data_IF_243363372466
#
_entry.id   IF_243363372466
#
_cell.length_a   1.000
_cell.length_b   1.000
_cell.length_c   1.000
_cell.angle_alpha   90.00
_cell.angle_beta   90.00
_cell.angle_gamma   90.00
#
_symmetry.space_group_name_H-M   'P 1'
#
loop_
_entity.id
_entity.type
_entity.pdbx_description
1 polymer ?
#
# COMPACT_ATOMS: atom_id res chain seq x y z
N UNK A 1 -41.03 7.92 -0.07
CA UNK A 1 -40.27 8.88 -0.92
C UNK A 1 -39.28 7.64 -1.66
N UNK A 2 -39.37 7.76 -2.78
CA UNK A 2 -38.85 6.66 -3.19
C UNK A 2 -37.08 7.22 -3.21
N UNK A 3 -36.07 6.45 -2.48
CA UNK A 3 -34.66 7.10 -2.37
C UNK A 3 -34.11 6.93 -4.54
N UNK A 4 -33.78 8.16 -4.69
CA UNK A 4 -33.86 8.07 -6.49
C UNK A 4 -32.46 7.52 -6.48
N UNK A 5 -32.33 6.70 -6.93
CA UNK A 5 -31.66 5.76 -7.48
C UNK A 5 -30.48 6.69 -8.10
N UNK A 6 -29.22 7.04 -7.20
CA UNK A 6 -28.45 8.01 -7.76
C UNK A 6 -27.21 7.32 -8.24
N UNK A 7 -27.19 6.92 -9.59
CA UNK A 7 -26.16 6.09 -10.48
C UNK A 7 -24.91 7.41 -10.07
N UNK A 8 -23.69 6.41 -9.26
CA UNK A 8 -22.32 6.69 -9.54
C UNK A 8 -21.46 6.40 -11.16
N UNK A 9 -21.22 7.88 -11.75
CA UNK A 9 -20.91 7.93 -13.14
C UNK A 9 -20.11 7.00 -13.01
N UNK A 10 -18.59 6.68 -12.39
CA UNK A 10 -17.13 5.98 -12.49
C UNK A 10 -18.29 3.87 -12.59
N UNK A 11 -19.59 4.04 -12.24
CA UNK A 11 -19.67 2.65 -12.12
C UNK A 11 -20.67 2.51 -12.68
N UNK A 12 -21.48 3.24 -13.68
CA UNK A 12 -22.18 3.48 -14.66
C UNK A 12 -21.59 2.33 -15.79
N UNK A 13 -22.55 0.93 -16.66
CA UNK A 13 -22.20 0.30 -17.55
C UNK A 13 -22.02 1.26 -18.55
N UNK A 14 -20.51 1.20 -19.52
CA UNK A 14 -20.54 1.40 -20.99
C UNK A 14 -20.33 0.91 -21.71
N UNK A 15 -20.87 0.67 -22.66
CA UNK A 15 -20.54 -0.48 -23.76
C UNK A 15 -19.21 0.28 -24.61
N UNK A 16 -18.87 1.25 -24.30
CA UNK A 16 -18.13 2.53 -25.17
C UNK A 16 -16.38 1.94 -24.08
N UNK A 17 -16.26 1.78 -22.90
CA UNK A 17 -15.15 1.08 -21.69
C UNK A 17 -14.18 0.44 -22.88
N UNK A 18 -14.57 -0.24 -23.44
CA UNK A 18 -13.33 -0.99 -24.53
C UNK A 18 -12.93 -0.32 -25.55
N UNK A 19 -13.29 0.90 -25.54
CA UNK A 19 -12.38 2.10 -26.01
C UNK A 19 -11.77 2.94 -25.67
N UNK A 20 -10.44 3.36 -25.42
CA UNK A 20 -9.41 4.15 -24.86
C UNK A 20 -10.12 5.85 -24.81
N UNK A 21 -10.25 6.05 -26.22
CA UNK A 21 -10.69 7.70 -26.96
C UNK A 21 -12.22 7.05 -26.77
N UNK A 22 -12.43 8.60 -27.24
CA UNK A 22 -12.45 9.95 -26.21
C UNK A 22 -12.14 9.64 -24.99
N UNK A 23 -11.00 10.53 -24.88
CA UNK A 23 -10.72 10.87 -22.70
C UNK A 23 -12.04 11.46 -22.46
N UNK A 24 -12.51 11.04 -21.27
CA UNK A 24 -13.61 12.00 -20.83
C UNK A 24 -13.18 11.97 -19.58
N UNK A 25 -11.97 11.36 -18.57
CA UNK A 25 -11.82 12.21 -17.66
C UNK A 25 -10.19 12.82 -17.60
N UNK A 26 -9.73 13.54 -18.10
CA UNK A 26 -8.32 14.07 -18.28
C UNK A 26 -7.36 13.74 -17.22
N UNK A 27 -8.37 14.49 -15.61
CA UNK A 27 -7.11 14.10 -14.49
C UNK A 27 -6.77 12.51 -14.07
N UNK A 28 -7.84 11.54 -14.61
CA UNK A 28 -7.26 10.51 -14.12
C UNK A 28 -6.55 9.73 -15.08
N UNK A 29 -6.66 10.51 -16.69
CA UNK A 29 -5.83 9.79 -17.39
C UNK A 29 -4.25 9.98 -17.36
N UNK A 30 -3.92 11.29 -16.94
CA UNK A 30 -2.90 12.05 -16.18
C UNK A 30 -2.27 11.84 -15.41
N UNK A 31 -3.13 11.08 -14.18
CA UNK A 31 -2.41 10.01 -13.06
C UNK A 31 -1.93 8.80 -14.02
N UNK A 32 -2.74 8.42 -15.03
CA UNK A 32 -2.32 6.81 -15.40
C UNK A 32 -1.20 7.12 -16.26
N UNK A 33 -0.76 8.12 -16.72
CA UNK A 33 0.08 8.86 -17.42
C UNK A 33 1.36 8.94 -16.71
N UNK A 34 1.52 9.62 -15.34
CA UNK A 34 2.03 9.49 -14.42
C UNK A 34 2.84 8.38 -13.62
N UNK A 35 1.83 7.34 -13.87
CA UNK A 35 2.32 5.90 -13.17
C UNK A 35 3.24 5.45 -14.52
N UNK A 36 2.63 5.23 -15.44
CA UNK A 36 3.61 5.23 -16.82
C UNK A 36 4.91 5.14 -16.96
N UNK A 37 5.30 6.71 -16.36
CA UNK A 37 6.51 7.62 -16.64
C UNK A 37 7.22 7.11 -15.67
N UNK A 38 6.62 6.56 -13.84
CA UNK A 38 7.62 6.77 -12.96
C UNK A 38 8.00 4.60 -13.07
N UNK A 39 7.38 3.82 -14.75
CA UNK A 39 7.98 2.41 -14.47
C UNK A 39 9.30 2.27 -14.15
N UNK A 40 9.50 1.07 -13.65
CA UNK A 40 10.63 0.39 -12.90
C UNK A 40 10.62 -0.96 -12.60
N UNK A 41 11.83 -1.47 -13.21
CA UNK A 41 11.86 -3.04 -12.81
C UNK A 41 12.86 -3.88 -11.54
N UNK A 42 12.37 -4.86 -11.09
CA UNK A 42 13.51 -5.03 -9.61
C UNK A 42 14.63 -5.03 -10.33
N UNK A 43 15.07 -5.66 -11.55
CA UNK A 43 16.79 -5.63 -11.97
C UNK A 43 17.47 -4.41 -11.72
N UNK A 44 16.78 -3.48 -11.98
CA UNK A 44 17.28 -1.80 -11.68
C UNK A 44 17.88 -1.20 -10.42
N UNK A 45 17.85 -2.30 -9.48
CA UNK A 45 17.98 -2.39 -8.01
C UNK A 45 19.20 -3.38 -7.64
N UNK A 46 20.33 -2.46 -7.81
CA UNK A 46 21.81 -3.39 -6.96
C UNK A 46 21.97 -3.59 -5.50
N UNK A 47 21.67 -4.76 -5.38
CA UNK A 47 21.90 -5.06 -3.90
C UNK A 47 23.22 -5.67 -3.49
N UNK A 48 24.22 -5.46 -4.49
CA UNK A 48 25.61 -6.11 -4.12
C UNK A 48 26.18 -5.37 -2.75
N UNK A 49 26.00 -4.31 -2.71
CA UNK A 49 26.59 -3.81 -1.22
C UNK A 49 25.74 -4.00 -0.14
N UNK A 50 24.58 -4.29 0.03
CA UNK A 50 23.65 -4.23 1.31
C UNK A 50 24.14 -5.60 1.56
N UNK A 51 24.58 -6.86 1.61
CA UNK A 51 24.95 -7.43 2.43
C UNK A 51 26.26 -7.56 3.41
N UNK A 52 27.36 -6.56 2.75
CA UNK A 52 28.34 -6.26 3.54
C UNK A 52 27.47 -5.14 4.31
N UNK A 53 26.54 -4.11 3.98
CA UNK A 53 26.06 -3.10 5.33
C UNK A 53 25.05 -4.34 6.04
N UNK A 54 24.16 -5.03 5.99
CA UNK A 54 23.57 -6.83 6.31
C UNK A 54 24.50 -6.64 7.88
N UNK A 55 25.82 -7.84 7.40
CA UNK A 55 26.23 -8.09 8.69
C UNK A 55 26.73 -6.89 9.64
N UNK A 56 26.67 -5.54 9.23
CA UNK A 56 26.95 -4.65 10.40
C UNK A 56 26.08 -4.31 11.36
N UNK A 57 24.55 -4.67 10.69
CA UNK A 57 23.39 -4.56 11.91
C UNK A 57 23.43 -5.21 12.84
N UNK A 58 23.18 -4.40 14.01
CA UNK A 58 22.80 -5.26 15.18
C UNK A 58 21.34 -6.14 14.89
N UNK A 59 21.34 -7.46 15.72
CA UNK A 59 19.89 -8.07 15.60
C UNK A 59 18.74 -7.54 15.77
N UNK A 60 18.35 -6.49 16.31
CA UNK A 60 16.83 -5.35 16.39
C UNK A 60 16.90 -4.93 15.06
N UNK A 61 18.09 -4.40 14.47
CA UNK A 61 17.95 -3.96 13.08
C UNK A 61 17.56 -4.23 12.09
N UNK A 62 18.38 -5.67 12.23
CA UNK A 62 17.66 -7.03 11.32
C UNK A 62 17.20 -7.48 11.87
N UNK A 63 16.03 -7.83 12.42
CA UNK A 63 14.88 -8.39 12.87
C UNK A 63 13.76 -7.06 12.68
N UNK A 64 14.15 -5.81 12.96
CA UNK A 64 12.81 -5.01 12.40
C UNK A 64 12.76 -4.72 10.60
N UNK A 65 13.96 -5.13 10.21
CA UNK A 65 14.11 -5.13 8.69
C UNK A 65 13.39 -6.33 7.98
N UNK A 66 13.33 -7.35 8.67
CA UNK A 66 12.80 -8.75 8.35
C UNK A 66 11.17 -8.62 8.31
N UNK A 67 10.78 -8.00 9.55
CA UNK A 67 9.41 -7.44 10.24
C UNK A 67 8.94 -6.76 8.78
N UNK A 68 9.39 -5.80 8.22
CA UNK A 68 8.82 -5.01 7.91
C UNK A 68 8.64 -5.44 6.20
N UNK A 69 9.92 -6.54 5.77
CA UNK A 69 9.61 -6.82 4.24
C UNK A 69 8.85 -8.28 4.53
N UNK A 70 8.45 -9.07 5.68
CA UNK A 70 7.76 -9.61 5.69
C UNK A 70 6.18 -9.35 5.65
N UNK A 71 5.80 -8.40 6.39
CA UNK A 71 4.77 -7.56 5.89
C UNK A 71 4.11 -6.93 4.55
N UNK A 72 5.46 -6.40 3.99
CA UNK A 72 5.29 -5.81 2.65
C UNK A 72 5.23 -7.30 1.70
N UNK A 73 6.05 -8.30 1.41
CA UNK A 73 5.84 -9.38 0.88
C UNK A 73 4.13 -10.02 1.08
N UNK A 74 3.94 -10.02 1.96
CA UNK A 74 2.62 -10.60 2.53
C UNK A 74 1.09 -9.72 2.56
N UNK A 75 1.41 -8.53 2.21
CA UNK A 75 0.61 -7.70 1.73
C UNK A 75 0.17 -7.53 0.54
N UNK A 76 1.04 -7.27 -0.56
CA UNK A 76 1.08 -7.10 -1.77
C UNK A 76 0.05 -8.05 -2.60
N UNK A 77 0.21 -9.16 -2.42
CA UNK A 77 -1.13 -9.89 -2.73
C UNK A 77 -2.33 -10.19 -2.66
N UNK A 78 -2.72 -9.14 -1.55
CA UNK A 78 -3.82 -8.78 -0.76
C UNK A 78 -4.30 -7.70 -1.51
N UNK A 79 -3.41 -6.72 -1.69
CA UNK A 79 -4.20 -5.03 -2.86
C UNK A 79 -3.99 -5.58 -4.35
N UNK A 80 -3.31 -6.60 -4.41
CA UNK A 80 -3.29 -7.09 -5.70
C UNK A 80 -4.51 -8.12 -6.39
N UNK A 81 -5.51 -8.87 -5.20
CA UNK A 81 -5.96 -9.27 -5.53
C UNK A 81 -7.70 -8.20 -5.53
N UNK A 82 -7.61 -7.43 -4.31
CA UNK A 82 -8.59 -6.49 -4.16
C UNK A 82 -8.80 -5.72 -5.50
N UNK A 83 -7.65 -5.27 -6.31
CA UNK A 83 -7.59 -4.74 -7.70
C UNK A 83 -8.19 -5.05 -8.93
N UNK A 84 -7.39 -6.70 -9.00
CA UNK A 84 -7.86 -7.50 -10.06
C UNK A 84 -9.17 -8.29 -9.72
N UNK A 85 -9.91 -8.06 -8.78
CA UNK A 85 -11.19 -8.89 -8.39
C UNK A 85 -12.36 -8.16 -8.34
N UNK A 86 -11.96 -6.57 -7.64
CA UNK A 86 -13.09 -6.13 -7.13
C UNK A 86 -13.04 -4.43 -7.90
N UNK A 87 -11.97 -3.66 -8.17
CA UNK A 87 -11.94 -2.33 -8.43
C UNK A 87 -11.89 -2.41 -10.20
N UNK A 88 -10.96 -3.24 -10.57
CA UNK A 88 -11.63 -3.64 -12.24
C UNK A 88 -12.75 -3.88 -13.11
N UNK A 89 -13.58 -5.08 -11.96
CA UNK A 89 -14.89 -4.96 -12.13
C UNK A 89 -15.55 -4.20 -11.35
N UNK A 90 -15.76 -3.46 -10.65
CA UNK A 90 -16.89 -2.10 -10.32
C UNK A 90 -16.59 -1.19 -11.87
N UNK A 91 -15.38 -0.30 -11.86
CA UNK A 91 -15.31 1.07 -12.34
C UNK A 91 -15.28 0.52 -13.71
N UNK A 92 -16.16 1.55 -14.29
CA UNK A 92 -16.29 1.50 -15.58
C UNK A 92 -15.92 2.38 -16.64
N UNK A 93 -15.02 3.34 -16.29
CA UNK A 93 -13.97 4.25 -16.87
C UNK A 93 -13.23 4.12 -17.27
N UNK A 94 -12.86 3.64 -18.69
CA UNK A 94 -11.48 3.54 -19.54
C UNK A 94 -10.18 3.81 -18.82
N UNK A 95 -10.25 5.16 -18.65
CA UNK A 95 -8.98 5.78 -17.92
C UNK A 95 -8.73 5.23 -16.63
N UNK A 96 -9.82 4.99 -15.75
CA UNK A 96 -9.60 4.66 -14.37
C UNK A 96 -9.05 3.07 -14.52
N UNK A 97 -9.69 2.26 -15.16
CA UNK A 97 -9.30 0.78 -15.82
C UNK A 97 -7.88 0.71 -16.30
N UNK A 98 -7.67 1.60 -16.94
CA UNK A 98 -6.07 1.97 -17.64
C UNK A 98 -4.71 1.91 -16.32
N UNK A 99 -5.49 3.13 -15.16
CA UNK A 99 -4.75 3.16 -13.92
C UNK A 99 -4.66 1.76 -13.42
N UNK A 100 -6.11 1.10 -12.75
CA UNK A 100 -5.45 -0.19 -12.48
C UNK A 100 -4.92 -1.13 -12.49
N UNK A 101 -5.28 -1.09 -14.39
CA UNK A 101 -4.19 -2.44 -15.02
C UNK A 101 -2.55 -2.39 -14.75
N UNK A 102 -2.10 -1.24 -15.16
CA UNK A 102 -1.09 -0.74 -14.53
C UNK A 102 -0.68 -0.87 -13.05
N UNK A 103 -1.50 -0.43 -12.62
CA UNK A 103 -0.96 -0.81 -10.61
C UNK A 103 -0.84 -1.89 -10.43
N UNK A 104 -1.73 -2.93 -10.57
CA UNK A 104 -1.75 -4.38 -10.67
C UNK A 104 -0.39 -5.07 -11.22
N UNK A 105 0.21 -4.45 -12.29
CA UNK A 105 1.41 -4.56 -12.79
C UNK A 105 2.83 -4.30 -12.16
N UNK A 106 2.79 -2.96 -11.41
CA UNK A 106 3.63 -2.26 -10.34
C UNK A 106 3.84 -3.25 -9.27
N UNK A 107 2.17 -3.86 -8.49
CA UNK A 107 1.96 -4.54 -7.27
C UNK A 107 2.66 -6.08 -7.75
N UNK A 108 2.75 -6.16 -8.96
CA UNK A 108 3.85 -7.72 -9.32
C UNK A 108 5.30 -7.50 -9.23
N UNK A 109 5.14 -6.04 -9.37
CA UNK A 109 7.47 -5.93 -9.83
C UNK A 109 7.36 -5.80 -7.67
N UNK A 110 6.50 -5.07 -6.97
CA UNK A 110 6.44 -4.93 -5.80
C UNK A 110 6.96 -6.25 -4.99
N UNK A 111 6.02 -7.29 -5.25
CA UNK A 111 6.07 -8.12 -4.45
C UNK A 111 7.47 -9.23 -4.95
N UNK A 112 8.06 -9.02 -6.44
CA UNK A 112 8.94 -9.35 -6.91
C UNK A 112 10.38 -9.37 -6.19
N UNK A 113 10.24 -7.42 -5.83
CA UNK A 113 11.16 -6.89 -5.30
C UNK A 113 11.47 -6.98 -3.58
N UNK A 114 10.48 -7.15 -3.06
CA UNK A 114 10.56 -7.57 -1.30
C UNK A 114 10.25 -9.19 -1.57
N UNK A 115 10.47 -9.89 -2.41
CA UNK A 115 10.69 -11.78 -2.62
C UNK A 115 12.40 -12.01 -2.55
N UNK A 116 12.99 -10.53 -3.61
CA UNK A 116 14.52 -10.67 -3.84
C UNK A 116 15.34 -10.41 -2.97
N UNK A 117 14.72 -9.32 -2.06
CA UNK A 117 15.11 -8.81 -0.51
C UNK A 117 15.00 -9.59 0.96
N UNK A 118 14.07 -10.70 0.98
CA UNK A 118 14.18 -11.41 1.47
C UNK A 118 15.04 -12.44 1.20
N UNK A 119 15.47 -12.92 0.00
CA UNK A 119 16.11 -14.42 -0.61
C UNK A 119 17.47 -13.77 -0.49
N UNK A 120 17.84 -12.35 -0.55
CA UNK A 120 19.58 -11.88 -0.89
C UNK A 120 19.80 -11.97 0.38
N UNK A 121 19.16 -11.48 1.82
CA UNK A 121 19.22 -10.95 2.89
C UNK A 121 19.44 -12.13 4.31
N UNK A 122 18.37 -12.91 3.97
CA UNK A 122 18.11 -14.31 4.80
C UNK A 122 18.96 -15.57 4.01
N UNK A 123 19.58 -16.25 4.63
CA UNK A 123 20.42 -17.38 4.58
C UNK A 123 19.36 -18.60 4.96
N UNK A 124 19.30 -18.91 6.22
CA UNK A 124 18.70 -19.78 6.52
C UNK A 124 17.15 -20.00 5.92
N UNK A 125 16.96 -21.59 5.20
CA UNK A 125 15.78 -21.82 4.63
C UNK A 125 14.52 -22.02 5.62
N UNK A 126 14.54 -22.28 6.73
CA UNK A 126 13.52 -22.04 7.62
C UNK A 126 12.68 -20.44 8.33
N UNK A 127 13.71 -19.78 8.16
CA UNK A 127 13.71 -18.43 8.57
C UNK A 127 13.20 -17.90 7.48
N UNK A 128 13.36 -18.30 6.25
CA UNK A 128 13.01 -17.34 4.47
C UNK A 128 11.27 -18.21 4.76
N UNK A 129 11.61 -19.29 4.67
CA UNK A 129 9.81 -19.85 4.91
C UNK A 129 9.08 -18.96 5.58
N UNK A 130 9.29 -18.87 7.16
CA UNK A 130 8.41 -18.16 8.19
C UNK A 130 8.48 -16.57 7.63
N UNK A 131 8.73 -15.86 7.32
CA UNK A 131 8.80 -14.86 6.53
C UNK A 131 7.97 -14.64 5.44
N UNK A 132 7.97 -15.80 4.72
CA UNK A 132 7.10 -15.73 3.54
C UNK A 132 5.36 -16.10 3.70
N UNK A 133 5.88 -17.15 4.92
CA UNK A 133 4.37 -17.25 5.69
C UNK A 133 3.92 -16.06 6.63
N UNK A 134 4.49 -15.22 6.49
CA UNK A 134 4.27 -14.11 7.80
C UNK A 134 2.89 -13.60 8.22
N UNK A 135 1.75 -14.01 7.39
CA UNK A 135 -0.13 -13.95 7.61
C UNK A 135 0.39 -14.94 8.26
N UNK A 136 0.97 -16.03 8.76
CA UNK A 136 0.17 -17.22 9.68
C UNK A 136 1.06 -17.03 10.89
N UNK A 137 2.30 -16.96 10.66
CA UNK A 137 3.91 -16.64 11.51
C UNK A 137 3.73 -15.33 12.84
N UNK A 138 3.19 -14.02 11.81
CA UNK A 138 2.76 -12.76 12.64
C UNK A 138 1.39 -12.31 13.36
N UNK A 139 1.28 -12.13 14.17
CA UNK A 139 -0.17 -11.47 14.76
C UNK A 139 -0.33 -10.22 14.56
N UNK A 140 0.29 -9.50 13.81
CA UNK A 140 0.41 -8.17 13.74
C UNK A 140 0.00 -7.85 12.45
N UNK A 141 0.76 -8.77 11.71
CA UNK A 141 0.63 -8.87 10.32
C UNK A 141 -0.43 -9.39 9.97
N UNK A 142 -1.10 -10.69 10.06
CA UNK A 142 -2.60 -11.34 10.14
C UNK A 142 -3.54 -10.14 10.27
N UNK A 143 -3.28 -9.55 11.46
CA UNK A 143 -4.37 -8.51 11.88
C UNK A 143 -4.72 -7.18 10.54
N UNK A 144 -3.65 -6.76 10.15
CA UNK A 144 -3.68 -6.08 8.59
C UNK A 144 -3.62 -6.64 7.30
N UNK A 145 -3.78 -8.25 6.98
CA UNK A 145 -4.29 -9.05 6.03
C UNK A 145 -5.68 -9.13 6.32
N UNK A 146 -6.09 -9.91 7.94
CA UNK A 146 -7.49 -9.43 7.67
C UNK A 146 -8.45 -8.28 7.52
N UNK A 147 -7.97 -7.04 8.12
CA UNK A 147 -8.86 -5.98 7.80
C UNK A 147 -8.58 -5.71 6.08
N UNK A 148 -7.59 -6.16 5.53
CA UNK A 148 -7.57 -5.60 4.28
C UNK A 148 -8.61 -6.65 3.48
N UNK A 149 -8.99 -8.25 3.87
CA UNK A 149 -9.82 -9.27 3.55
C UNK A 149 -10.73 -8.83 3.20
N UNK A 150 -11.70 -8.20 4.88
CA UNK A 150 -12.43 -8.06 5.26
C UNK A 150 -13.80 -6.81 3.70
N UNK A 151 -12.15 -5.93 3.74
CA UNK A 151 -13.01 -5.04 2.70
C UNK A 151 -12.96 -5.97 1.66
N UNK A 152 -11.90 -5.88 1.13
CA UNK A 152 -12.04 -7.14 -0.23
C UNK A 152 -13.58 -7.71 -0.15
N UNK A 153 -13.87 -8.97 0.72
CA UNK A 153 -14.89 -9.47 1.00
C UNK A 153 -16.34 -9.06 1.11
N UNK A 154 -16.41 -7.96 1.22
CA UNK A 154 -17.51 -6.84 1.69
C UNK A 154 -18.47 -6.57 0.50
N UNK A 155 -19.78 -7.25 0.52
CA UNK A 155 -20.38 -7.17 -0.45
C UNK A 155 -21.86 -5.79 -0.04
N UNK A 156 -21.18 -5.81 0.87
CA UNK A 156 -22.33 -4.61 1.96
C UNK A 156 -22.16 -3.47 1.69
N UNK A 157 -20.67 -2.79 1.91
CA UNK A 157 -20.27 -1.41 1.93
C UNK A 157 -20.78 -1.20 0.21
N UNK A 158 -20.25 0.73 0.08
CA UNK A 158 -20.74 1.10 -0.88
C UNK A 158 -19.32 0.75 -1.36
N UNK A 159 -19.07 1.68 -2.89
CA UNK A 159 -17.83 1.47 -3.39
C UNK A 159 -16.98 2.45 -3.04
N UNK A 160 -17.58 3.89 -2.33
CA UNK A 160 -17.06 4.77 -1.79
C UNK A 160 -16.32 4.14 -0.19
N UNK A 161 -17.24 3.76 0.54
CA UNK A 161 -16.45 3.30 1.47
C UNK A 161 -14.94 2.08 1.39
N UNK A 162 -15.31 1.01 0.44
CA UNK A 162 -14.31 0.35 0.00
C UNK A 162 -13.17 1.23 -0.76
N UNK A 163 -13.13 2.00 -1.51
CA UNK A 163 -12.30 3.00 -2.41
C UNK A 163 -11.80 4.11 -1.09
N UNK A 164 -12.20 4.10 0.37
CA UNK A 164 -11.76 4.76 1.26
C UNK A 164 -10.87 3.87 2.58
N UNK A 165 -11.32 2.82 2.38
CA UNK A 165 -9.91 1.34 2.86
C UNK A 165 -9.46 1.16 2.25
N UNK A 166 -9.51 1.06 0.76
CA UNK A 166 -8.80 1.02 -0.14
C UNK A 166 -7.13 2.06 -0.03
N UNK A 167 -7.87 3.43 0.21
CA UNK A 167 -6.97 4.45 0.12
C UNK A 167 -6.06 4.00 1.64
N UNK A 168 -6.97 3.55 2.91
CA UNK A 168 -5.83 3.72 3.84
C UNK A 168 -5.07 2.55 4.17
N UNK A 169 -5.12 1.17 3.17
CA UNK A 169 -4.31 0.31 3.06
C UNK A 169 -3.14 0.68 2.39
N UNK A 170 -3.19 1.56 1.08
CA UNK A 170 -2.56 2.28 0.40
C UNK A 170 -1.36 3.21 1.25
N UNK A 171 -2.28 4.07 1.56
CA UNK A 171 -1.21 5.34 2.30
C UNK A 171 -1.18 5.28 3.43
N UNK A 172 -1.58 4.11 4.30
CA UNK A 172 -1.06 3.95 5.93
C UNK A 172 -0.64 2.79 6.38
N UNK A 173 -1.44 1.57 6.04
CA UNK A 173 -0.42 0.22 6.37
C UNK A 173 0.84 0.37 6.00
N UNK A 174 1.33 0.95 4.93
CA UNK A 174 2.57 1.15 4.45
C UNK A 174 3.76 2.45 5.09
N UNK A 175 2.81 3.34 5.59
CA UNK A 175 3.46 4.86 5.98
C UNK A 175 4.81 4.33 6.67
N UNK A 176 4.58 3.43 7.54
CA UNK A 176 5.46 3.29 9.27
C UNK A 176 6.72 2.89 8.62
N UNK A 177 6.34 1.82 7.82
CA UNK A 177 7.29 0.46 7.17
C UNK A 177 8.29 1.67 5.97
N UNK A 178 7.92 2.34 5.33
CA UNK A 178 8.54 3.16 4.04
C UNK A 178 8.89 4.04 5.55
N UNK A 179 8.81 4.82 6.22
CA UNK A 179 9.58 5.98 7.24
C UNK A 179 10.88 5.02 7.79
N UNK A 180 10.29 4.03 8.59
CA UNK A 180 11.51 2.99 9.05
C UNK A 180 12.55 2.90 8.42
N UNK A 181 12.52 2.68 6.85
CA UNK A 181 14.26 2.13 5.67
C UNK A 181 14.39 3.59 5.39
N UNK A 182 13.55 4.51 5.72
CA UNK A 182 14.06 6.02 5.17
C UNK A 182 15.31 6.29 7.05
N UNK A 183 14.86 5.89 7.70
CA UNK A 183 15.81 5.89 8.85
C UNK A 183 17.10 5.05 8.63
N UNK A 184 16.95 4.26 7.94
CA UNK A 184 18.27 3.18 7.46
C UNK A 184 19.21 4.21 6.34
N UNK A 185 18.69 4.52 5.32
CA UNK A 185 18.98 5.48 4.15
C UNK A 185 19.96 6.76 5.00
N UNK A 186 19.16 7.48 5.79
CA UNK A 186 19.54 8.30 6.32
C UNK A 186 20.70 8.10 6.80
N UNK A 187 21.25 6.64 7.44
CA UNK A 187 22.48 5.91 8.07
C UNK A 187 23.42 6.19 6.76
N UNK A 188 23.52 6.20 5.70
CA UNK A 188 24.08 5.50 4.44
C UNK A 188 24.04 3.96 4.15
N UNK A 189 23.51 3.23 5.27
CA UNK A 189 23.27 1.81 5.05
C UNK A 189 22.16 1.36 3.72
N UNK A 190 22.40 -0.07 3.28
CA UNK A 190 21.40 -0.72 2.28
C UNK A 190 20.75 0.19 1.60
N UNK A 191 21.96 0.78 0.38
CA UNK A 191 21.30 1.28 -0.71
C UNK A 191 20.48 0.78 -1.66
N UNK A 192 20.62 -0.45 -1.81
CA UNK A 192 19.67 -1.16 -2.64
C UNK A 192 18.15 -1.13 -1.53
N UNK A 193 18.40 -1.86 -0.93
CA UNK A 193 17.01 -1.70 0.31
C UNK A 193 15.83 -0.23 0.11
N UNK A 194 16.94 0.90 0.22
CA UNK A 194 16.47 2.17 0.36
C UNK A 194 16.41 2.82 -1.18
N UNK A 195 16.77 2.26 -1.98
CA UNK A 195 16.27 2.82 -3.53
C UNK A 195 15.33 1.87 -3.92
N UNK A 196 15.33 0.60 -3.52
CA UNK A 196 13.48 -0.01 -3.91
C UNK A 196 12.32 0.67 -2.74
N UNK A 197 12.81 0.94 -1.43
CA UNK A 197 11.78 1.71 -0.59
C UNK A 197 11.26 2.83 -1.22
N UNK A 198 12.38 3.89 -1.98
CA UNK A 198 11.91 5.17 -3.10
C UNK A 198 10.85 4.97 -3.49
N UNK A 199 11.31 3.93 -4.70
CA UNK A 199 10.28 3.41 -5.79
C UNK A 199 9.19 3.00 -5.81
N UNK A 200 9.22 2.08 -4.63
CA UNK A 200 7.56 1.57 -4.68
C UNK A 200 7.11 2.72 -2.97
N UNK A 201 7.44 3.28 -2.36
CA UNK A 201 6.57 4.58 -1.35
C UNK A 201 6.12 5.72 -2.14
N UNK A 202 6.98 5.38 -3.77
CA UNK A 202 6.23 6.73 -4.67
C UNK A 202 5.25 6.13 -5.52
N UNK A 203 5.53 4.70 -5.73
CA UNK A 203 4.01 4.26 -6.17
C UNK A 203 2.97 4.37 -5.56
N UNK A 204 3.18 3.85 -3.96
CA UNK A 204 2.12 3.81 -3.35
C UNK A 204 1.52 5.16 -3.01
N UNK A 205 2.06 6.37 -3.22
CA UNK A 205 2.13 7.46 -3.32
C UNK A 205 0.71 7.69 -3.73
N UNK A 206 1.20 7.76 -5.31
CA UNK A 206 0.37 7.70 -6.62
C UNK A 206 -0.79 6.67 -6.19
N UNK A 207 -0.89 5.76 -6.03
CA UNK A 207 -2.01 4.77 -5.78
C UNK A 207 -3.09 5.24 -4.50
N UNK A 208 -2.33 5.97 -3.50
CA UNK A 208 -3.35 6.75 -2.71
C UNK A 208 -3.75 7.71 -2.92
N UNK A 209 -3.58 8.59 -4.16
CA UNK A 209 -3.67 9.85 -4.12
C UNK A 209 -4.77 9.59 -5.36
N UNK A 210 -4.91 8.59 -6.40
CA UNK A 210 -5.72 8.26 -7.20
C UNK A 210 -6.98 7.74 -6.63
N UNK A 211 -6.83 6.45 -5.38
CA UNK A 211 -8.17 6.56 -4.93
C UNK A 211 -8.73 7.83 -4.34
N UNK A 212 -7.71 8.81 -3.89
CA UNK A 212 -8.32 10.22 -3.40
C UNK A 212 -9.17 10.86 -4.68
N UNK A 213 -8.87 10.70 -5.78
CA UNK A 213 -9.44 11.08 -6.90
C UNK A 213 -10.59 10.50 -6.99
N UNK A 214 -10.61 9.67 -7.49
CA UNK A 214 -11.35 8.40 -7.43
C UNK A 214 -12.79 9.11 -7.04
N UNK A 215 -12.63 8.73 -5.34
CA UNK A 215 -13.45 9.31 -4.60
C UNK A 215 -14.50 10.68 -4.68
N UNK A 216 -13.42 11.46 -4.79
CA UNK A 216 -13.61 13.15 -5.19
C UNK A 216 -14.77 13.07 -6.33
N UNK A 217 -14.83 12.08 -7.54
CA UNK A 217 -15.68 11.82 -8.23
C UNK A 217 -16.79 11.08 -8.25
N UNK A 218 -16.91 11.28 -6.94
CA UNK A 218 -18.17 10.25 -6.34
C UNK A 218 -19.23 11.12 -6.14
N UNK A 219 -20.62 10.84 -6.79
CA UNK A 219 -21.93 11.80 -6.73
C UNK A 219 -22.19 11.53 -4.94
N UNK A 220 -22.51 10.38 -4.29
CA UNK A 220 -22.48 10.08 -3.42
C UNK A 220 -21.74 9.49 -2.26
N UNK A 221 -20.90 10.83 -1.44
CA UNK A 221 -20.22 10.16 -0.27
C UNK A 221 -20.66 9.65 0.77
N UNK A 222 -19.21 9.09 1.77
CA UNK A 222 -19.53 8.92 2.88
C UNK A 222 -19.32 10.36 3.81
N UNK A 223 -20.74 9.70 4.79
CA UNK A 223 -20.69 11.02 5.77
C UNK A 223 -19.51 10.79 6.43
N UNK A 224 -18.62 12.33 7.15
CA UNK A 224 -17.46 11.97 7.61
C UNK A 224 -17.87 11.15 8.93
N UNK A 225 -18.85 10.52 9.94
CA UNK A 225 -18.25 9.61 10.70
C UNK A 225 -17.82 8.17 10.55
N UNK A 226 -18.15 7.79 9.37
CA UNK A 226 -17.96 6.86 8.43
C UNK A 226 -16.29 6.95 8.12
N UNK A 227 -16.32 7.93 7.37
CA UNK A 227 -14.83 7.97 6.78
C UNK A 227 -13.63 7.83 8.37
N UNK A 228 -14.18 8.41 9.92
CA UNK A 228 -13.40 8.68 10.75
C UNK A 228 -13.19 6.91 11.24
N UNK A 229 -14.29 6.23 11.21
CA UNK A 229 -14.51 5.21 11.92
C UNK A 229 -13.42 4.10 10.75
N UNK A 230 -13.55 3.92 9.11
CA UNK A 230 -12.58 3.56 8.92
C UNK A 230 -11.13 3.74 8.98
N UNK A 231 -10.89 5.37 8.90
CA UNK A 231 -9.23 5.17 8.91
C UNK A 231 -8.98 4.85 10.64
N UNK A 232 -9.70 5.69 11.81
CA UNK A 232 -9.22 4.99 12.84
C UNK A 232 -8.94 3.72 13.43
N UNK A 233 -9.80 2.91 12.73
CA UNK A 233 -9.91 0.87 12.27
C UNK A 233 -8.20 1.00 12.12
N UNK A 234 -7.78 1.46 11.05
CA UNK A 234 -6.80 1.45 9.97
C UNK A 234 -5.29 1.86 11.11
N UNK A 235 -5.73 3.40 11.56
CA UNK A 235 -4.33 4.00 12.00
C UNK A 235 -3.80 2.91 13.42
N UNK A 236 -5.14 2.16 14.21
CA UNK A 236 -5.07 1.29 15.51
C UNK A 236 -4.43 0.44 14.84
N UNK A 237 -4.24 -0.26 14.17
CA UNK A 237 -3.80 -1.60 13.46
C UNK A 237 -2.54 -1.53 12.87
N UNK A 238 -2.18 -0.16 12.22
CA UNK A 238 -0.56 0.17 12.30
C UNK A 238 -0.16 0.25 13.02
N UNK A 239 -0.44 1.26 14.18
CA UNK A 239 0.26 1.50 15.58
C UNK A 239 0.63 0.43 16.27
N UNK A 240 -0.46 -0.47 16.23
CA UNK A 240 0.11 -1.93 16.85
C UNK A 240 1.26 -2.24 16.20
N UNK A 241 1.19 -2.55 14.91
CA UNK A 241 2.03 -3.34 13.90
C UNK A 241 3.32 -2.81 14.55
N UNK A 242 3.75 -1.64 14.18
CA UNK A 242 4.87 -0.98 14.32
C UNK A 242 5.11 -0.42 15.53
N UNK A 243 4.66 -0.83 17.06
CA UNK A 243 4.88 -1.72 18.05
C UNK A 243 5.63 -2.46 18.40
N UNK A 244 5.27 -3.80 17.71
CA UNK A 244 5.74 -5.05 17.37
C UNK A 244 6.99 -5.01 16.80
N UNK A 245 6.71 -4.76 15.35
CA UNK A 245 8.29 -4.43 14.43
C UNK A 245 9.72 -3.71 14.97
N UNK A 246 9.56 -2.57 15.53
CA UNK A 246 10.36 -1.54 16.14
C UNK A 246 10.51 -1.65 17.71
N UNK A 247 11.67 -2.27 17.94
CA UNK A 247 12.62 -2.96 18.98
C UNK A 247 12.65 -1.52 19.70
N UNK A 248 11.94 -1.12 21.31
CA UNK A 248 11.99 0.17 21.99
C UNK A 248 13.51 1.26 22.25
N UNK A 249 14.58 0.54 21.71
CA UNK A 249 15.71 1.04 21.43
C UNK A 249 16.86 1.37 20.62
N UNK A 250 16.32 1.50 19.29
CA UNK A 250 17.05 2.30 18.17
C UNK A 250 17.08 3.64 18.59
N UNK A 251 18.62 3.91 17.97
CA UNK A 251 18.51 5.32 18.23
C UNK A 251 18.15 5.94 17.15
N UNK A 252 17.09 7.20 17.39
CA UNK A 252 16.70 7.93 17.02
C UNK A 252 15.43 7.96 15.62
N UNK A 253 14.75 6.55 16.40
CA UNK A 253 13.32 6.20 15.75
C UNK A 253 13.26 4.86 17.22
N UNK A 254 11.73 5.34 17.36
CA UNK A 254 11.00 4.44 18.38
C UNK A 254 9.56 4.61 18.05
N UNK A 255 9.20 3.80 19.35
CA UNK A 255 7.07 3.52 19.03
C UNK A 255 6.59 4.68 18.77
N UNK A 256 6.65 5.49 19.54
CA UNK A 256 6.14 6.86 19.96
C UNK A 256 6.01 7.99 18.75
N UNK A 257 6.84 8.07 18.79
CA UNK A 257 7.43 9.16 17.25
C UNK A 257 6.75 8.55 16.16
N UNK A 258 6.79 7.01 15.80
CA UNK A 258 6.35 6.71 14.38
C UNK A 258 4.92 6.19 14.87
N UNK A 259 4.19 6.54 15.92
CA UNK A 259 2.85 6.31 16.03
C UNK A 259 2.14 7.96 16.05
N UNK A 260 2.92 8.77 16.27
CA UNK A 260 2.82 10.55 15.91
C UNK A 260 2.46 10.38 14.43
N UNK A 261 3.84 9.95 13.95
CA UNK A 261 3.92 10.04 12.20
C UNK A 261 2.64 9.02 11.48
N UNK A 262 2.56 8.30 12.21
CA UNK A 262 1.12 7.46 11.33
C UNK A 262 -0.49 8.49 12.02
N UNK A 263 -0.33 9.06 12.83
CA UNK A 263 -1.63 9.69 13.21
C UNK A 263 -1.27 10.79 11.92
N UNK A 264 -0.10 11.63 11.81
CA UNK A 264 -0.02 12.93 11.06
C UNK A 264 -0.51 12.16 9.37
N UNK A 265 0.00 10.91 9.14
CA UNK A 265 -0.22 10.34 7.98
C UNK A 265 -1.83 10.78 7.28
N UNK A 266 -2.41 9.64 8.75
CA UNK A 266 -3.89 9.87 8.37
C UNK A 266 -4.86 10.93 8.42
N UNK A 267 -4.33 11.77 9.44
CA UNK A 267 -4.97 13.43 9.35
C UNK A 267 -4.53 13.97 7.91
N UNK A 268 -3.36 13.70 7.07
CA UNK A 268 -3.55 14.09 6.00
C UNK A 268 -4.48 13.39 4.67
N UNK A 269 -4.28 12.35 5.24
CA UNK A 269 -5.72 11.71 4.13
C UNK A 269 -6.89 11.99 4.35
N UNK A 270 -7.23 11.81 5.60
CA UNK A 270 -9.11 12.70 6.19
C UNK A 270 -8.50 13.86 5.45
N UNK A 271 -7.69 14.59 5.14
CA UNK A 271 -8.38 16.34 4.70
C UNK A 271 -8.45 15.99 3.61
N UNK A 272 -8.18 14.79 2.91
CA UNK A 272 -8.16 14.63 1.41
C UNK A 272 -9.80 14.21 0.74
N UNK A 273 -10.17 13.56 1.51
CA UNK A 273 -11.08 12.89 1.58
C UNK A 273 -12.48 13.49 1.47
#
# INVERSE_FOLDING_TARGET
MSESNVVEPLLKPDENRYVMFPIHYNDVWEMYKRQVDSFWRAEEVDLSKDLNDWKTLNEDEQKFIKMVLAFFAASDGVVLENLAVRFMGDVQVSEARAFYGFQVAMENIHSEMYSILIDTYIQDSTEKQTLFEATQNYPCITKKANWAKKWLNDNRSSFGARLVAFAAIEGIFFSASFASIYWIKKRGLMPGLTLSNEFISRDEALHTEFAVLLYSKLTKKLNKKRIYEIIQEAVEIEKEFICEAIPCRMIGMNSKLMQQYIEFVADRLVVQL
#
